data_IF_236481729037
#
_entry.id   IF_236481729037
#
_cell.length_a   1.000
_cell.length_b   1.000
_cell.length_c   1.000
_cell.angle_alpha   90.00
_cell.angle_beta   90.00
_cell.angle_gamma   90.00
#
_symmetry.space_group_name_H-M   'P 1'
#
loop_
_entity.id
_entity.type
_entity.pdbx_description
1 polymer ?
#
# COMPACT_ATOMS: atom_id res chain seq x y z
N UNK A 1 -25.82 -23.63 30.10
CA UNK A 1 -26.00 -23.19 29.38
C UNK A 1 -24.49 -22.29 28.80
N UNK A 2 -24.54 -22.49 27.82
CA UNK A 2 -22.93 -22.43 27.46
C UNK A 2 -22.56 -21.02 26.67
N UNK A 3 -21.38 -20.15 26.96
CA UNK A 3 -21.87 -19.10 26.74
C UNK A 3 -21.31 -18.60 24.95
N UNK A 4 -21.63 -18.20 24.38
CA UNK A 4 -21.22 -17.74 23.09
C UNK A 4 -19.69 -17.37 23.23
N UNK A 5 -18.63 -18.01 22.45
CA UNK A 5 -17.56 -17.64 22.02
C UNK A 5 -17.28 -16.24 21.72
N UNK A 6 -16.80 -15.24 22.23
CA UNK A 6 -16.53 -14.01 22.35
C UNK A 6 -15.87 -14.57 20.99
N UNK A 7 -16.61 -13.17 19.67
CA UNK A 7 -16.52 -13.05 18.32
C UNK A 7 -15.16 -12.59 18.67
N UNK A 8 -14.02 -13.67 17.95
CA UNK A 8 -12.61 -13.16 18.19
C UNK A 8 -12.78 -11.76 17.05
N UNK A 9 -11.90 -10.70 17.44
CA UNK A 9 -12.05 -9.32 16.81
C UNK A 9 -11.42 -10.00 15.41
N UNK A 10 -12.31 -9.83 14.61
CA UNK A 10 -11.58 -9.93 12.89
C UNK A 10 -10.23 -9.53 12.69
N UNK A 11 -9.13 -9.83 12.20
CA UNK A 11 -8.05 -9.16 11.70
C UNK A 11 -8.16 -7.91 10.76
N UNK A 12 -8.22 -6.75 11.27
CA UNK A 12 -8.68 -5.64 10.72
C UNK A 12 -7.05 -5.24 9.71
N UNK A 13 -6.95 -4.93 8.56
CA UNK A 13 -5.46 -4.66 8.20
C UNK A 13 -5.91 -3.05 8.21
N UNK A 14 -4.75 -2.25 8.45
CA UNK A 14 -4.47 -1.18 8.57
C UNK A 14 -3.84 -0.72 7.56
N UNK A 15 -4.49 0.64 7.00
CA UNK A 15 -3.98 1.53 5.57
C UNK A 15 -2.63 2.87 6.69
N UNK A 16 -1.74 3.05 5.80
CA UNK A 16 -0.99 3.89 6.57
C UNK A 16 -0.50 4.80 5.28
N UNK A 17 0.19 5.72 5.51
CA UNK A 17 0.75 6.52 4.38
C UNK A 17 2.04 6.82 4.77
N UNK A 18 2.63 6.24 4.10
CA UNK A 18 4.50 6.49 4.17
C UNK A 18 4.94 7.56 3.27
N UNK A 19 5.72 8.42 3.72
CA UNK A 19 5.91 9.91 3.00
C UNK A 19 7.75 9.69 2.94
N UNK A 20 7.93 10.05 0.96
CA UNK A 20 9.57 10.70 0.88
C UNK A 20 9.60 11.92 0.79
N UNK A 21 10.80 12.07 0.83
CA UNK A 21 11.41 13.51 1.62
C UNK A 21 11.61 14.45 0.37
N UNK A 22 12.19 13.82 -0.64
CA UNK A 22 12.29 14.17 -2.22
C UNK A 22 12.58 13.53 -3.40
N UNK A 23 12.23 14.04 -4.45
CA UNK A 23 12.61 13.24 -5.35
C UNK A 23 14.22 11.76 -5.41
N UNK A 24 14.79 12.55 -4.62
CA UNK A 24 16.12 11.70 -4.60
C UNK A 24 16.26 10.88 -3.26
N UNK A 25 14.99 10.72 -2.17
CA UNK A 25 15.21 9.72 -1.49
C UNK A 25 15.61 8.35 -1.38
N UNK A 26 16.04 8.06 -1.20
CA UNK A 26 16.53 6.54 -1.26
C UNK A 26 15.88 5.23 -0.96
N UNK A 27 14.50 5.72 0.00
CA UNK A 27 13.13 5.00 0.13
C UNK A 27 12.48 5.24 -1.01
N UNK A 28 12.21 6.05 -1.86
CA UNK A 28 11.81 6.50 -2.99
C UNK A 28 12.74 5.63 -3.94
N UNK A 29 13.55 5.61 -4.23
CA UNK A 29 14.28 5.20 -5.51
C UNK A 29 14.61 3.60 -4.82
N UNK A 30 14.25 2.92 -3.89
CA UNK A 30 13.89 1.44 -3.38
C UNK A 30 12.44 1.20 -3.84
N UNK A 31 11.41 1.60 -3.70
CA UNK A 31 9.99 1.63 -4.00
C UNK A 31 10.19 1.16 -5.48
N UNK A 32 10.46 2.60 -6.33
CA UNK A 32 10.54 2.68 -7.27
C UNK A 32 11.40 1.67 -8.37
N UNK A 33 12.19 0.73 -7.82
CA UNK A 33 13.10 0.00 -8.07
C UNK A 33 12.56 -1.37 -8.14
N UNK A 34 11.87 -1.82 -6.87
CA UNK A 34 10.88 -2.49 -6.50
C UNK A 34 9.64 -2.41 -7.49
N UNK A 35 9.04 -1.27 -8.12
CA UNK A 35 7.75 -1.53 -8.61
C UNK A 35 8.11 -1.77 -9.95
N UNK A 36 9.34 -0.94 -10.93
CA UNK A 36 9.74 -2.01 -11.88
C UNK A 36 9.82 -3.06 -12.05
N UNK A 37 10.44 -4.01 -11.02
CA UNK A 37 10.71 -5.72 -11.68
C UNK A 37 9.27 -5.98 -11.34
N UNK A 38 8.19 -5.37 -10.22
CA UNK A 38 6.65 -6.15 -10.39
C UNK A 38 6.00 -5.50 -11.53
N UNK A 39 6.29 -4.69 -12.03
CA UNK A 39 5.62 -4.09 -13.10
C UNK A 39 6.35 -3.23 -14.05
N UNK A 40 7.09 -4.49 -15.05
CA UNK A 40 7.96 -3.83 -15.98
C UNK A 40 7.11 -3.59 -17.20
N UNK A 41 5.96 -3.70 -17.13
CA UNK A 41 5.29 -3.23 -18.64
C UNK A 41 4.21 -2.10 -17.90
N UNK A 42 4.35 -1.29 -16.99
CA UNK A 42 3.61 -0.13 -16.17
C UNK A 42 4.67 0.64 -16.58
N UNK A 43 3.92 1.81 -17.42
CA UNK A 43 4.35 3.05 -17.32
C UNK A 43 4.73 3.52 -15.64
N UNK A 44 5.77 4.76 -15.73
CA UNK A 44 6.30 5.14 -14.23
C UNK A 44 4.98 5.56 -13.83
N UNK A 45 4.91 5.11 -12.35
CA UNK A 45 3.97 6.03 -11.46
C UNK A 45 4.22 7.54 -11.88
N UNK A 46 3.60 8.35 -12.81
CA UNK A 46 3.28 9.49 -12.48
C UNK A 46 2.41 10.06 -11.08
N UNK A 47 3.48 11.26 -11.40
CA UNK A 47 2.83 12.08 -10.01
C UNK A 47 1.74 12.35 -10.00
N UNK A 48 0.72 12.11 -9.14
CA UNK A 48 -0.48 12.89 -9.35
C UNK A 48 -0.90 14.28 -8.54
N UNK A 49 -0.19 15.51 -9.83
CA UNK A 49 0.07 16.45 -8.76
C UNK A 49 -1.65 16.84 -8.75
N UNK A 50 -2.16 17.60 -7.62
CA UNK A 50 -2.93 18.74 -7.73
C UNK A 50 -2.32 19.92 -8.04
N UNK A 51 -3.10 20.89 -8.50
CA UNK A 51 -2.61 21.75 -9.65
C UNK A 51 -1.09 22.53 -8.83
N UNK A 52 0.35 22.70 -9.28
CA UNK A 52 0.94 23.94 -9.31
C UNK A 52 2.14 23.71 -8.15
N UNK A 53 3.05 22.81 -8.47
CA UNK A 53 4.32 23.02 -8.28
C UNK A 53 5.19 21.61 -8.66
N UNK A 54 6.11 21.44 -9.56
CA UNK A 54 6.68 20.16 -9.59
C UNK A 54 7.88 20.76 -9.19
N UNK A 55 8.13 19.61 -7.76
CA UNK A 55 9.66 19.32 -6.88
C UNK A 55 8.84 19.68 -5.57
N UNK A 56 8.15 20.42 -5.11
CA UNK A 56 8.38 21.13 -3.35
C UNK A 56 7.28 20.04 -2.72
N UNK A 57 6.25 19.02 -3.70
CA UNK A 57 5.48 18.00 -2.94
C UNK A 57 6.23 16.93 -1.94
N UNK A 58 5.65 16.60 -0.85
CA UNK A 58 5.88 15.31 -0.05
C UNK A 58 5.21 14.26 -0.49
N UNK A 59 5.72 13.05 -1.51
CA UNK A 59 4.86 12.26 -2.51
C UNK A 59 5.25 11.46 -1.04
N UNK A 60 4.67 10.19 -1.33
CA UNK A 60 4.04 8.81 -0.69
C UNK A 60 3.45 7.45 -1.21
N UNK A 61 3.20 6.91 -0.70
CA UNK A 61 2.42 5.62 -1.03
C UNK A 61 1.86 5.22 0.55
N UNK A 62 0.60 4.46 -0.12
CA UNK A 62 -0.31 4.34 0.88
C UNK A 62 0.34 2.76 1.08
N UNK A 63 0.31 1.96 2.41
CA UNK A 63 0.89 0.43 2.62
C UNK A 63 -0.30 -0.08 3.05
N UNK A 64 -0.44 -1.78 3.15
CA UNK A 64 -1.13 -2.29 4.15
C UNK A 64 -0.83 -3.14 4.78
N UNK A 65 -1.06 -2.90 6.18
CA UNK A 65 -0.56 -3.52 7.35
C UNK A 65 -1.66 -4.30 8.02
N UNK A 66 -0.60 -5.53 8.36
CA UNK A 66 -1.73 -6.82 8.90
C UNK A 66 -2.13 -5.88 10.30
N UNK A 67 -2.11 -6.86 11.25
CA UNK A 67 -2.61 -6.28 12.55
C UNK A 67 -1.19 -6.47 13.98
N UNK A 68 -0.46 -6.90 13.07
CA UNK A 68 1.26 -7.41 13.79
C UNK A 68 1.75 -6.62 13.13
N UNK A 69 1.30 -5.58 12.34
CA UNK A 69 2.32 -4.78 11.54
C UNK A 69 3.07 -5.11 10.44
N UNK A 70 2.93 -6.43 10.09
CA UNK A 70 3.19 -6.72 8.64
C UNK A 70 3.02 -6.10 7.59
N UNK A 71 3.51 -5.99 6.62
CA UNK A 71 3.17 -5.58 5.43
C UNK A 71 2.64 -6.43 4.67
N UNK A 72 1.44 -6.48 4.31
CA UNK A 72 0.81 -7.06 3.12
C UNK A 72 1.47 -6.88 1.49
N UNK A 73 1.03 -5.26 1.98
CA UNK A 73 0.77 -4.83 0.23
C UNK A 73 1.51 -3.13 0.22
N UNK A 74 1.86 -2.64 -0.77
CA UNK A 74 1.63 -0.92 -1.27
C UNK A 74 0.77 -0.70 -2.16
N UNK A 75 0.64 0.62 -2.45
CA UNK A 75 -0.01 0.71 -3.54
C UNK A 75 0.87 1.20 -4.51
N UNK A 76 0.52 1.24 -5.62
CA UNK A 76 1.36 1.09 -6.93
C UNK A 76 1.73 2.91 -7.67
N UNK A 77 0.81 3.65 -7.49
CA UNK A 77 0.85 4.83 -7.40
C UNK A 77 1.41 6.32 -5.87
N UNK A 78 2.12 6.87 -6.69
CA UNK A 78 2.89 8.17 -6.05
C UNK A 78 1.13 8.76 -5.73
N UNK A 79 1.45 9.80 -4.47
CA UNK A 79 0.30 10.64 -4.12
C UNK A 79 0.89 11.60 -3.65
N UNK A 80 -0.17 13.07 -3.96
CA UNK A 80 1.31 14.29 -3.65
C UNK A 80 0.68 14.81 -1.99
N UNK A 81 -0.04 14.15 -1.88
CA UNK A 81 -0.84 13.97 -0.39
C UNK A 81 -1.19 12.96 0.33
N UNK A 82 -1.39 12.78 1.74
CA UNK A 82 -2.05 12.10 2.58
C UNK A 82 -3.33 11.70 2.29
N UNK A 83 -4.23 12.88 1.90
CA UNK A 83 -5.52 12.47 1.84
C UNK A 83 -5.62 11.70 0.28
N UNK A 84 -5.03 12.06 -0.31
CA UNK A 84 -5.01 12.01 -2.00
C UNK A 84 -4.57 10.17 -1.72
N UNK A 85 -3.99 9.58 -0.91
CA UNK A 85 -3.82 8.38 -0.76
C UNK A 85 -4.63 7.60 0.05
N UNK A 86 -5.47 8.28 0.79
CA UNK A 86 -6.32 7.27 1.75
C UNK A 86 -7.41 7.46 1.04
N UNK A 87 -7.78 8.32 0.26
CA UNK A 87 -9.17 8.58 -1.34
C UNK A 87 -8.77 7.27 -2.00
N UNK A 88 -7.58 7.07 -2.25
CA UNK A 88 -7.20 6.14 -3.31
C UNK A 88 -7.45 5.02 -2.53
N UNK A 89 -6.41 4.60 -1.64
CA UNK A 89 -7.02 3.02 0.02
C UNK A 89 -8.04 2.78 -0.04
N UNK A 90 -9.30 3.94 0.25
CA UNK A 90 -10.65 3.92 0.26
C UNK A 90 -11.67 3.43 -0.77
N UNK A 91 -10.80 3.95 -1.87
CA UNK A 91 -12.22 3.72 -3.36
C UNK A 91 -11.14 1.76 -3.34
N UNK A 92 -10.31 1.86 -3.40
CA UNK A 92 -9.62 0.28 -3.50
C UNK A 92 -10.23 -0.38 -2.93
N UNK A 93 -10.47 -0.46 -1.05
CA UNK A 93 -11.29 -0.54 -0.42
C UNK A 93 -12.91 -1.41 -0.57
N UNK A 94 -13.44 -0.23 -1.00
CA UNK A 94 -15.15 -0.18 -1.81
C UNK A 94 -14.76 -1.43 -2.52
N UNK A 95 -13.81 -1.06 -3.32
CA UNK A 95 -13.44 -2.06 -4.63
C UNK A 95 -12.94 -3.44 -4.36
N UNK A 96 -13.04 -3.74 -3.32
CA UNK A 96 -11.67 -5.25 -3.02
C UNK A 96 -12.58 -5.95 -3.82
N UNK A 97 -13.45 -6.34 -4.16
CA UNK A 97 -14.78 -7.44 -4.54
C UNK A 97 -13.89 -7.49 -6.20
N UNK A 98 -13.68 -6.23 -6.96
CA UNK A 98 -13.56 -6.32 -8.14
C UNK A 98 -11.75 -6.41 -8.57
N UNK A 99 -10.77 -6.74 -7.71
CA UNK A 99 -9.62 -6.57 -7.32
C UNK A 99 -8.92 -8.12 -8.12
N UNK A 100 -8.66 -8.09 -9.57
CA UNK A 100 -8.09 -9.41 -9.86
C UNK A 100 -6.91 -9.86 -9.92
N UNK A 101 -6.66 -11.25 -9.20
CA UNK A 101 -5.10 -10.62 -8.41
C UNK A 101 -4.33 -11.74 -10.12
N UNK A 102 -3.21 -11.21 -10.20
CA UNK A 102 -1.70 -11.53 -11.24
C UNK A 102 -0.67 -12.03 -10.36
N UNK A 103 -0.37 -13.25 -10.97
CA UNK A 103 1.06 -13.97 -10.17
C UNK A 103 2.13 -13.52 -10.90
N UNK A 104 3.51 -12.93 -11.01
CA UNK A 104 4.38 -13.44 -11.55
C UNK A 104 5.81 -13.93 -10.79
N UNK A 105 6.95 -14.29 -12.33
CA UNK A 105 8.13 -14.70 -11.96
C UNK A 105 8.85 -13.17 -11.48
N UNK A 106 9.63 -13.20 -11.09
CA UNK A 106 10.55 -12.00 -10.23
C UNK A 106 11.88 -12.82 -11.58
N UNK A 107 12.45 -11.88 -11.04
CA UNK A 107 13.99 -11.63 -11.90
C UNK A 107 15.00 -12.98 -11.27
N UNK A 108 15.06 -13.40 -10.40
CA UNK A 108 15.31 -14.74 -9.84
C UNK A 108 14.78 -16.21 -10.22
N UNK A 109 14.95 -17.16 -10.69
CA UNK A 109 13.87 -18.42 -10.64
C UNK A 109 12.88 -18.84 -9.75
N UNK A 110 13.50 -18.08 -8.47
CA UNK A 110 13.09 -18.88 -7.63
C UNK A 110 11.78 -17.56 -6.93
N UNK A 111 11.93 -16.89 -7.29
CA UNK A 111 11.25 -15.60 -6.64
C UNK A 111 9.89 -15.30 -7.36
N UNK A 112 8.79 -15.26 -6.78
CA UNK A 112 7.73 -15.00 -7.24
C UNK A 112 7.03 -13.47 -6.65
N UNK A 113 6.21 -12.74 -7.44
CA UNK A 113 5.48 -11.88 -7.00
C UNK A 113 3.74 -11.79 -7.78
N UNK A 114 3.12 -10.53 -6.91
CA UNK A 114 2.10 -10.33 -7.39
C UNK A 114 1.65 -9.05 -7.76
N UNK A 115 0.22 -8.56 -8.11
CA UNK A 115 -0.16 -7.31 -8.30
C UNK A 115 -1.45 -7.74 -8.07
N UNK A 116 -2.06 -6.45 -7.49
CA UNK A 116 -3.70 -6.55 -8.08
C UNK A 116 -4.13 -5.36 -9.39
N UNK A 117 -5.19 -6.30 -9.75
CA UNK A 117 -5.70 -5.04 -11.43
C UNK A 117 -6.92 -4.38 -11.01
N UNK A 118 -7.35 -2.88 -11.26
CA UNK A 118 -8.91 -2.88 -11.06
C UNK A 118 -8.82 -2.33 -12.76
N UNK A 119 -9.72 -3.15 -13.74
CA UNK A 119 -10.17 -2.46 -14.81
C UNK A 119 -8.88 -2.79 -15.61
N UNK A 120 -7.91 -4.07 -15.54
CA UNK A 120 -6.61 -4.33 -16.13
C UNK A 120 -5.97 -3.32 -15.65
N UNK A 121 -5.72 -2.02 -15.06
CA UNK A 121 -4.25 -1.05 -14.38
C UNK A 121 -4.01 -1.99 -13.04
N UNK A 122 -2.58 -2.15 -12.86
CA UNK A 122 -2.01 -2.39 -11.40
C UNK A 122 -2.40 -1.20 -10.56
N UNK A 123 -3.34 -1.40 -9.06
CA UNK A 123 -3.52 -0.70 -7.95
C UNK A 123 -2.77 -0.93 -6.67
N UNK A 124 -2.13 -2.15 -6.82
CA UNK A 124 -1.84 -3.02 -5.74
C UNK A 124 -0.62 -3.93 -5.98
N UNK A 125 0.23 -4.00 -4.94
CA UNK A 125 1.71 -4.84 -5.50
C UNK A 125 1.87 -5.35 -3.79
N UNK A 126 2.80 -6.41 -4.25
CA UNK A 126 3.83 -7.47 -3.34
C UNK A 126 4.39 -6.50 -2.31
N UNK A 127 4.68 -6.47 -1.05
CA UNK A 127 5.87 -5.63 -0.10
C UNK A 127 7.26 -6.75 -0.11
N UNK A 128 6.67 -7.72 -0.85
CA UNK A 128 8.15 -9.23 -0.81
C UNK A 128 7.50 -9.95 -1.88
N UNK A 129 9.15 -10.65 -2.39
CA UNK A 129 8.96 -11.94 -3.26
C UNK A 129 8.77 -12.88 -1.89
N UNK A 130 8.36 -14.13 -2.67
CA UNK A 130 7.78 -15.73 -2.56
C UNK A 130 8.36 -16.43 -3.05
N UNK A 131 8.93 -17.43 -2.44
CA UNK A 131 9.53 -18.58 -2.97
C UNK A 131 8.99 -19.67 -3.94
N UNK A 132 7.51 -19.22 -4.06
CA UNK A 132 6.25 -20.12 -4.97
C UNK A 132 5.73 -19.88 -5.54
N UNK A 133 5.00 -19.80 -6.61
CA UNK A 133 3.87 -18.92 -6.65
C UNK A 133 2.29 -19.36 -6.42
N UNK A 134 2.31 -20.45 -6.08
CA UNK A 134 1.21 -21.19 -4.87
C UNK A 134 1.22 -19.86 -3.87
N UNK A 135 2.44 -19.72 -3.41
CA UNK A 135 2.43 -18.36 -1.88
C UNK A 135 1.93 -17.37 -2.13
N UNK A 136 2.94 -16.95 -3.64
CA UNK A 136 2.07 -15.60 -4.21
C UNK A 136 0.81 -15.38 -4.03
N UNK A 137 0.39 -16.74 -5.12
CA UNK A 137 -1.27 -16.49 -5.16
C UNK A 137 -1.78 -16.37 -3.94
N UNK A 138 -1.73 -17.23 -2.80
CA UNK A 138 -2.55 -17.39 -1.52
C UNK A 138 -2.18 -16.03 -0.56
N UNK A 139 -1.00 -15.24 -0.75
CA UNK A 139 -0.73 -13.89 -0.63
C UNK A 139 -1.62 -12.86 -1.02
N UNK A 140 -1.60 -13.07 -2.70
CA UNK A 140 -2.58 -11.83 -2.81
C UNK A 140 -4.29 -12.14 -2.52
N UNK A 141 -4.75 -13.27 -2.61
CA UNK A 141 -6.37 -13.69 -2.26
C UNK A 141 -6.26 -12.95 -0.87
N UNK A 142 -5.42 -13.57 -0.18
CA UNK A 142 -5.90 -13.15 1.32
C UNK A 142 -5.11 -11.04 1.85
N UNK A 143 -4.45 -10.77 0.85
CA UNK A 143 -4.35 -9.37 1.11
C UNK A 143 -5.94 -8.44 -0.21
N UNK A 144 -6.16 -9.13 -1.05
CA UNK A 144 -7.45 -8.62 -1.07
C UNK A 144 -8.44 -8.60 -0.32
N UNK A 145 -9.02 -9.75 0.49
CA UNK A 145 -9.51 -9.72 1.80
C UNK A 145 -9.18 -8.45 2.66
N UNK A 146 -8.23 -8.95 3.24
CA UNK A 146 -7.48 -7.52 4.38
C UNK A 146 -7.98 -6.46 4.09
N UNK A 147 -7.98 -6.09 2.54
CA UNK A 147 -8.19 -4.75 2.20
C UNK A 147 -9.76 -4.46 2.17
N UNK A 148 -10.85 -5.20 2.09
CA UNK A 148 -12.03 -4.85 1.83
C UNK A 148 -12.23 -5.03 3.09
N UNK A 149 -11.59 -5.33 4.31
CA UNK A 149 -12.03 -5.47 5.82
C UNK A 149 -10.99 -4.09 6.10
N UNK A 150 -10.24 -3.68 5.86
CA UNK A 150 -8.86 -2.73 6.34
C UNK A 150 -9.46 -1.65 7.28
N UNK A 151 -9.39 -1.35 8.10
CA UNK A 151 -9.49 0.34 9.18
C UNK A 151 -8.93 1.03 8.46
N UNK A 152 -9.02 1.90 7.56
CA UNK A 152 -8.10 3.34 7.16
C UNK A 152 -7.82 3.86 8.45
N UNK A 153 -6.52 3.85 8.66
CA UNK A 153 -5.79 4.82 9.59
C UNK A 153 -5.35 5.83 9.26
N UNK A 154 -5.83 6.90 9.41
CA UNK A 154 -5.44 8.65 8.91
C UNK A 154 -4.00 8.65 9.63
N UNK A 155 -2.90 7.71 9.61
CA UNK A 155 -1.54 8.20 10.32
C UNK A 155 -0.64 8.18 9.08
N UNK A 156 0.61 8.98 9.04
CA UNK A 156 1.36 9.33 8.37
C UNK A 156 2.42 8.77 8.81
N UNK A 157 3.76 8.02 8.48
CA UNK A 157 4.87 7.66 8.72
C UNK A 157 5.83 8.77 7.49
N UNK A 158 6.79 9.52 8.40
CA UNK A 158 7.25 10.12 7.70
C UNK A 158 9.14 9.58 7.87
N UNK A 159 9.39 9.45 6.57
CA UNK A 159 11.06 8.41 6.66
C UNK A 159 11.80 9.26 7.25
N UNK A 160 12.91 9.11 8.67
CA UNK A 160 13.80 9.49 8.99
C UNK A 160 15.26 9.26 8.37
N UNK A 161 16.34 9.76 8.04
CA UNK A 161 17.21 9.76 7.80
C UNK A 161 18.21 8.79 7.91
N UNK A 162 17.91 8.50 8.91
CA UNK A 162 18.60 6.69 9.68
C UNK A 162 18.22 5.80 8.96
N UNK A 163 16.72 6.06 8.09
CA UNK A 163 15.56 4.58 7.72
C UNK A 163 14.58 4.72 8.92
N UNK A 164 14.92 4.76 9.65
CA UNK A 164 13.98 5.03 11.49
C UNK A 164 12.54 5.73 10.76
N UNK A 165 11.25 5.17 10.71
CA UNK A 165 10.28 5.76 10.20
C UNK A 165 9.53 6.53 11.74
N UNK A 166 9.19 7.54 11.48
CA UNK A 166 8.54 8.54 12.98
C UNK A 166 7.09 8.33 12.60
N UNK A 167 6.24 8.14 13.35
CA UNK A 167 4.82 8.12 12.94
C UNK A 167 4.29 9.31 13.57
N UNK A 168 3.82 10.19 12.73
CA UNK A 168 2.57 11.39 13.06
C UNK A 168 1.58 10.76 13.06
N UNK A 169 0.61 10.99 13.19
CA UNK A 169 -1.02 10.84 13.89
C UNK A 169 -1.04 12.85 13.23
N UNK A 170 -2.45 12.51 12.29
CA UNK A 170 -2.71 13.83 12.18
C UNK A 170 -3.89 13.64 12.51
N UNK A 171 -4.23 14.05 14.00
CA UNK A 171 -5.65 14.78 14.29
C UNK A 171 -6.81 14.81 13.61
N UNK A 172 -7.62 14.63 13.61
CA UNK A 172 -8.82 15.84 13.13
C UNK A 172 -8.66 16.55 13.96
N UNK A 173 -8.49 17.93 12.95
CA UNK A 173 -8.90 19.41 13.02
C UNK A 173 -10.21 19.59 13.29
N UNK A 174 -10.42 19.44 14.57
CA UNK A 174 -11.79 19.35 14.99
C UNK A 174 -11.84 21.59 14.59
N UNK A 175 -12.74 21.92 13.58
CA UNK A 175 -12.89 23.25 13.13
C UNK A 175 -13.90 23.53 14.46
N UNK A 176 -13.70 24.37 15.31
CA UNK A 176 -14.42 25.09 16.56
C UNK A 176 -15.05 25.92 15.54
N UNK A 177 -16.43 26.27 15.67
CA UNK A 177 -17.48 27.30 15.75
C UNK A 177 -16.94 28.22 14.91
#
# INVERSE_FOLDING_TARGET
>A
MSEPLSTRPTAHARVVFDTFRSSTDPMLSSWLSFRARVLPKSSPPQMRSVDGVPGSGIYGVWRLLATNNRELARGTALHASPDEAWADAEMLASRAGDLSPLTLRGDLSTRHGWFLRLNGEPVLMCSRWYESPGEAAAAARTTRMHLGAATITRAVNIGTRSGRRYRHTREPMNLLD
#
